data_IF_018171235944
#
_entry.id   IF_018171235944
#
_cell.length_a   1.000
_cell.length_b   1.000
_cell.length_c   1.000
_cell.angle_alpha   90.00
_cell.angle_beta   90.00
_cell.angle_gamma   90.00
#
_symmetry.space_group_name_H-M   'P 1'
#
loop_
_entity.id
_entity.type
_entity.pdbx_description
1 polymer ?
#
# COMPACT_ATOMS: atom_id res chain seq x y z
N UNK A 1 -1.28 2.43 -1.10
CA UNK A 1 -1.54 2.30 -2.18
C UNK A 1 -2.86 2.57 -2.68
N UNK A 2 -3.29 3.63 -3.66
CA UNK A 2 -4.79 3.26 -4.05
C UNK A 2 -4.80 3.26 -5.06
N UNK A 3 -6.37 2.52 -4.99
CA UNK A 3 -7.08 1.36 -6.11
C UNK A 3 -7.76 2.45 -6.87
N UNK A 4 -7.89 3.03 -8.16
CA UNK A 4 -9.24 3.97 -8.60
C UNK A 4 -8.32 5.15 -9.14
N UNK A 5 -9.33 6.33 -9.64
CA UNK A 5 -8.63 7.40 -10.18
C UNK A 5 -7.49 8.27 -9.69
N UNK A 6 -6.40 8.74 -9.84
CA UNK A 6 -4.86 9.18 -9.21
C UNK A 6 -5.64 10.84 -8.38
N UNK A 7 -6.61 11.37 -9.45
CA UNK A 7 -6.87 12.77 -9.43
C UNK A 7 -7.70 12.45 -8.33
N UNK A 8 -8.74 11.66 -8.02
CA UNK A 8 -9.79 11.23 -7.01
C UNK A 8 -8.67 10.81 -5.64
N UNK A 9 -8.04 10.08 -5.60
CA UNK A 9 -7.23 9.75 -4.65
C UNK A 9 -6.33 10.88 -4.33
N UNK A 10 -5.81 11.77 -4.82
CA UNK A 10 -5.13 12.91 -4.24
C UNK A 10 -6.21 13.79 -3.73
N UNK A 11 -7.06 14.47 -4.11
CA UNK A 11 -8.35 15.07 -3.75
C UNK A 11 -8.72 14.34 -2.55
N UNK A 12 -8.79 13.20 -2.52
CA UNK A 12 -9.19 12.76 -0.66
C UNK A 12 -7.69 13.10 0.07
N UNK A 13 -6.75 13.38 -0.47
CA UNK A 13 -5.06 14.01 0.45
C UNK A 13 -5.23 15.21 0.98
N UNK A 14 -5.46 15.83 -0.55
CA UNK A 14 -5.85 17.56 -0.09
C UNK A 14 -7.26 17.95 0.61
N UNK A 15 -8.13 17.22 1.04
CA UNK A 15 -8.82 17.21 2.51
C UNK A 15 -8.28 16.57 3.45
N UNK A 16 -7.80 16.55 3.40
CA UNK A 16 -6.71 15.65 5.00
C UNK A 16 -6.60 16.92 6.02
N UNK A 17 -6.36 18.20 5.44
CA UNK A 17 -6.57 19.60 6.18
C UNK A 17 -7.36 19.77 6.97
N UNK A 18 -8.80 19.11 6.48
CA UNK A 18 -10.37 19.70 7.08
C UNK A 18 -10.32 18.83 8.30
N UNK A 19 -9.52 17.30 8.13
CA UNK A 19 -9.66 16.34 9.14
C UNK A 19 -8.15 16.11 9.73
N UNK A 20 -7.88 17.64 10.29
CA UNK A 20 -6.44 17.43 10.81
C UNK A 20 -6.38 17.24 12.24
N UNK A 21 -7.96 17.55 13.09
CA UNK A 21 -7.88 17.38 14.29
C UNK A 21 -8.64 15.50 14.68
N UNK A 22 -8.08 15.06 15.20
CA UNK A 22 -8.59 13.26 15.55
C UNK A 22 -10.16 13.68 16.05
N UNK A 23 -10.31 14.36 16.56
CA UNK A 23 -12.42 14.47 16.76
C UNK A 23 -12.88 14.81 15.91
N UNK A 24 -12.53 15.18 14.90
CA UNK A 24 -12.90 15.48 13.63
C UNK A 24 -12.96 14.22 12.42
N UNK A 25 -11.65 13.61 12.40
CA UNK A 25 -11.45 12.70 11.68
C UNK A 25 -12.94 11.18 12.31
N UNK A 26 -12.91 11.02 13.71
CA UNK A 26 -13.68 10.19 14.45
C UNK A 26 -15.15 10.35 14.32
N UNK A 27 -15.57 11.75 14.09
CA UNK A 27 -16.85 12.17 13.52
C UNK A 27 -17.28 11.55 12.62
N UNK A 28 -16.42 12.04 11.53
CA UNK A 28 -16.82 11.87 10.53
C UNK A 28 -15.78 10.50 9.45
N UNK A 29 -15.96 9.30 10.29
CA UNK A 29 -15.19 8.21 10.48
C UNK A 29 -15.67 7.57 9.27
N UNK A 30 -17.29 6.95 9.84
CA UNK A 30 -17.84 6.44 8.69
C UNK A 30 -18.00 6.86 7.40
N UNK A 31 -18.32 8.23 6.86
CA UNK A 31 -18.60 9.13 5.92
C UNK A 31 -16.98 8.72 5.25
N UNK A 32 -16.08 8.67 5.79
CA UNK A 32 -14.51 9.22 4.88
C UNK A 32 -14.50 7.55 4.94
N UNK A 33 -14.66 6.52 5.73
CA UNK A 33 -15.17 5.37 5.12
C UNK A 33 -15.59 4.71 4.09
N UNK A 34 -16.99 5.08 3.81
CA UNK A 34 -17.42 4.91 2.92
C UNK A 34 -17.14 5.62 1.70
N UNK A 35 -16.55 6.69 1.65
CA UNK A 35 -15.68 7.36 0.54
C UNK A 35 -14.18 6.85 -0.20
N UNK A 36 -13.53 6.49 1.00
CA UNK A 36 -11.92 5.77 0.74
C UNK A 36 -11.42 4.34 0.85
N UNK A 37 -12.42 3.92 0.24
CA UNK A 37 -12.54 2.51 0.44
C UNK A 37 -11.19 2.01 -0.69
N UNK A 38 -10.90 2.87 -1.40
CA UNK A 38 -10.14 2.78 -2.52
C UNK A 38 -8.68 2.30 -2.05
N UNK A 39 -8.33 2.92 -0.53
CA UNK A 39 -6.72 3.63 -0.13
C UNK A 39 -6.43 1.92 0.48
N UNK A 40 -5.35 1.40 -0.19
CA UNK A 40 -4.46 0.10 0.43
C UNK A 40 -3.40 0.08 2.03
N UNK A 41 -4.07 0.07 3.11
CA UNK A 41 -2.74 0.96 4.20
C UNK A 41 -2.97 -0.35 5.42
N UNK A 42 -2.64 -1.03 5.55
CA UNK A 42 -2.19 -2.07 6.80
C UNK A 42 -1.24 -2.10 7.44
N UNK A 43 -1.44 -1.44 8.74
CA UNK A 43 -0.64 -1.38 9.71
C UNK A 43 -1.49 -2.32 11.21
N UNK A 44 -0.15 -2.12 12.36
CA UNK A 44 -0.49 -2.65 13.64
C UNK A 44 -1.00 -1.44 13.98
N UNK A 45 -2.06 -1.46 15.66
CA UNK A 45 -2.10 -0.96 15.90
C UNK A 45 -1.18 -0.50 16.94
N UNK A 46 -0.58 0.66 16.94
CA UNK A 46 0.41 1.34 17.42
C UNK A 46 1.87 1.07 16.97
N UNK A 47 3.23 0.65 17.47
CA UNK A 47 4.37 0.31 16.56
C UNK A 47 4.50 -1.11 16.62
N UNK A 48 4.81 -1.19 15.21
CA UNK A 48 5.35 -2.95 14.54
C UNK A 48 6.08 -3.70 15.34
N UNK A 49 5.70 -4.77 15.55
CA UNK A 49 6.78 -5.88 16.35
C UNK A 49 6.84 -6.72 15.25
N UNK A 50 8.64 -7.02 15.76
CA UNK A 50 8.93 -7.85 14.56
C UNK A 50 8.41 -9.56 15.09
N UNK A 51 7.61 -9.73 16.25
CA UNK A 51 7.54 -11.01 16.42
C UNK A 51 5.84 -10.70 16.98
N UNK A 52 4.84 -11.64 16.74
CA UNK A 52 3.74 -12.21 17.21
C UNK A 52 2.81 -11.20 16.31
N UNK A 53 1.54 -11.72 16.91
CA UNK A 53 0.07 -11.33 16.21
C UNK A 53 -0.01 -9.69 16.22
N UNK A 54 -0.16 -8.18 16.15
CA UNK A 54 -1.10 -7.56 16.27
C UNK A 54 -2.59 -7.41 15.79
N UNK A 55 -3.15 -6.19 16.66
CA UNK A 55 -5.01 -6.09 15.68
C UNK A 55 -3.69 -5.09 15.00
N UNK A 56 -4.64 -5.21 14.00
CA UNK A 56 -4.57 -4.17 12.13
C UNK A 56 -5.44 -3.07 13.09
N UNK A 57 -3.51 -2.15 12.47
CA UNK A 57 -4.73 -0.28 12.66
C UNK A 57 -5.16 -0.24 11.16
N UNK A 58 -6.54 0.32 10.43
CA UNK A 58 -6.46 0.92 9.28
C UNK A 58 -6.04 2.16 9.38
N UNK A 59 -5.28 2.90 8.76
CA UNK A 59 -5.32 3.70 8.07
C UNK A 59 -6.07 4.83 7.29
N UNK A 60 -7.44 5.20 7.17
CA UNK A 60 -7.53 6.12 6.27
C UNK A 60 -7.08 6.84 4.98
N UNK A 61 -6.19 7.24 5.33
CA UNK A 61 -5.29 8.20 4.84
C UNK A 61 -4.02 8.06 4.59
N UNK A 62 -3.29 8.78 2.77
CA UNK A 62 -1.95 8.45 2.91
C UNK A 62 -1.01 9.44 3.68
N UNK A 63 -1.90 10.64 4.50
CA UNK A 63 -1.04 11.49 5.07
C UNK A 63 -0.78 11.54 6.02
N UNK A 64 -2.02 10.24 7.05
CA UNK A 64 -1.46 9.35 8.26
C UNK A 64 -0.53 8.45 8.48
N UNK A 65 -0.52 8.05 6.78
CA UNK A 65 1.24 7.30 6.98
C UNK A 65 2.19 8.19 6.89
N UNK A 66 2.40 8.97 6.27
CA UNK A 66 3.17 9.85 6.07
C UNK A 66 3.66 9.95 7.32
N UNK A 67 2.84 11.04 8.30
CA UNK A 67 2.87 11.89 9.53
C UNK A 67 3.46 10.23 10.15
N UNK A 68 3.11 9.26 9.94
CA UNK A 68 3.36 7.88 10.84
C UNK A 68 5.21 7.52 10.37
N UNK A 69 5.38 7.97 9.12
CA UNK A 69 6.43 7.42 8.66
C UNK A 69 7.60 8.80 8.84
N UNK A 70 7.01 10.05 9.29
CA UNK A 70 7.49 10.91 9.30
C UNK A 70 8.46 12.16 8.32
N UNK A 71 8.13 10.48 6.94
CA UNK A 71 8.52 11.56 5.68
C UNK A 71 7.36 10.95 4.24
N UNK A 72 7.54 12.18 3.27
CA UNK A 72 6.80 11.79 1.89
C UNK A 72 7.21 10.50 1.29
N UNK A 73 6.65 9.82 0.41
CA UNK A 73 7.08 9.24 -0.52
C UNK A 73 8.32 9.07 -1.10
N UNK A 74 9.37 8.05 -1.39
CA UNK A 74 10.82 8.70 -2.28
C UNK A 74 10.43 8.37 -3.30
N UNK A 75 9.14 7.54 -3.86
CA UNK A 75 9.31 6.80 -5.10
C UNK A 75 7.48 6.12 -5.00
N UNK A 76 7.29 6.67 -6.15
CA UNK A 76 5.54 6.26 -6.27
C UNK A 76 5.65 6.06 -7.51
N UNK A 77 4.72 4.70 -7.72
CA UNK A 77 4.46 4.56 -8.81
C UNK A 77 3.30 4.11 -9.39
N UNK A 78 2.84 4.90 -10.59
CA UNK A 78 1.23 5.02 -11.16
C UNK A 78 1.34 3.77 -11.95
N UNK A 79 0.04 2.63 -11.59
CA UNK A 79 0.00 1.42 -12.49
C UNK A 79 -1.17 1.36 -13.16
N UNK A 80 -1.48 1.18 -14.52
CA UNK A 80 -2.68 1.61 -15.92
C UNK A 80 -2.69 -0.26 -16.76
N UNK A 81 -3.98 -0.24 -16.82
CA UNK A 81 -4.04 -1.52 -17.60
C UNK A 81 -4.32 -2.69 -16.82
N UNK A 82 -4.23 -2.72 -14.95
CA UNK A 82 -4.70 -3.90 -14.58
C UNK A 82 -6.51 -4.13 -14.20
N UNK A 83 -6.76 -5.17 -13.87
CA UNK A 83 -8.20 -5.36 -13.49
C UNK A 83 -8.58 -4.72 -12.10
N UNK A 84 -9.28 -3.39 -11.72
CA UNK A 84 -9.56 -2.61 -11.05
C UNK A 84 -10.65 -3.27 -10.24
N UNK A 85 -11.73 -3.29 -10.72
CA UNK A 85 -13.15 -3.98 -10.34
C UNK A 85 -12.18 -5.13 -9.62
N UNK A 86 -11.05 -6.25 -9.60
CA UNK A 86 -10.87 -7.60 -9.30
C UNK A 86 -9.66 -6.80 -7.56
N UNK A 87 -8.81 -5.96 -7.55
CA UNK A 87 -8.06 -5.48 -7.34
C UNK A 87 -8.95 -4.23 -5.84
N UNK A 88 -10.15 -4.10 -6.14
CA UNK A 88 -10.79 -3.32 -5.79
C UNK A 88 -11.88 -4.57 -4.37
N UNK A 89 -12.46 -5.71 -5.70
CA UNK A 89 -12.92 -6.62 -4.22
C UNK A 89 -11.90 -7.49 -3.46
N UNK A 90 -11.07 -7.77 -4.25
CA UNK A 90 -9.74 -8.64 -2.98
C UNK A 90 -9.55 -7.64 -1.79
N UNK A 91 -9.19 -6.04 -1.91
CA UNK A 91 -9.23 -5.01 -1.20
C UNK A 91 -10.22 -5.07 -0.24
N UNK A 92 -11.35 -4.98 -0.67
CA UNK A 92 -12.64 -5.55 0.23
C UNK A 92 -12.53 -6.15 0.91
N UNK A 93 -12.24 -7.82 0.25
CA UNK A 93 -11.99 -8.87 1.06
C UNK A 93 -10.98 -9.21 2.42
N UNK A 94 -9.95 -8.27 2.09
CA UNK A 94 -8.68 -8.33 3.20
C UNK A 94 -9.45 -7.57 4.03
N UNK A 95 -9.96 -5.96 3.88
CA UNK A 95 -10.65 -5.09 4.86
C UNK A 95 -11.63 -5.62 5.59
N UNK A 96 -12.53 -6.58 5.18
CA UNK A 96 -13.81 -6.72 5.70
C UNK A 96 -13.43 -7.81 6.75
N UNK A 97 -12.63 -8.53 6.83
CA UNK A 97 -12.18 -9.97 7.43
C UNK A 97 -12.47 -9.56 8.80
N UNK A 98 -13.19 -10.04 10.01
CA UNK A 98 -12.88 -9.82 11.56
C UNK A 98 -12.22 -10.63 11.82
N UNK A 99 -11.42 -9.46 12.86
CA UNK A 99 -10.43 -9.90 13.76
C UNK A 99 -9.27 -10.23 12.99
N UNK A 100 -8.83 -9.31 11.60
CA UNK A 100 -8.21 -8.69 11.11
C UNK A 100 -6.19 -9.05 12.19
N UNK A 101 -5.77 -9.64 11.42
CA UNK A 101 -4.06 -9.57 12.12
C UNK A 101 -3.03 -8.61 11.68
N UNK A 102 -2.39 -8.22 11.94
CA UNK A 102 -0.78 -7.54 11.30
C UNK A 102 0.05 -8.36 11.63
N UNK A 103 0.62 -9.00 11.19
CA UNK A 103 2.48 -9.75 11.16
C UNK A 103 3.62 -8.83 10.05
N UNK A 104 4.60 -8.86 10.77
CA UNK A 104 5.53 -8.28 9.72
C UNK A 104 5.89 -9.12 9.32
N UNK A 105 5.92 -10.14 8.74
CA UNK A 105 6.80 -11.22 7.95
C UNK A 105 5.82 -11.72 7.00
N UNK A 106 4.85 -12.02 7.75
CA UNK A 106 3.53 -12.82 6.49
C UNK A 106 2.36 -11.99 6.35
N UNK A 107 2.19 -10.91 6.98
CA UNK A 107 0.42 -9.92 7.20
C UNK A 107 1.19 -8.70 6.77
N UNK A 108 2.04 -8.27 6.28
CA UNK A 108 2.50 -6.96 6.28
C UNK A 108 2.03 -5.83 5.07
N UNK A 109 2.22 -4.93 4.89
CA UNK A 109 1.36 -3.85 3.95
C UNK A 109 2.15 -4.27 2.46
N UNK A 110 3.57 -4.56 2.30
CA UNK A 110 3.75 -5.05 0.64
C UNK A 110 2.97 -6.21 0.54
N UNK A 111 2.94 -7.55 1.40
CA UNK A 111 2.04 -8.65 1.31
C UNK A 111 0.57 -8.23 0.94
N UNK A 112 -0.08 -7.51 1.41
CA UNK A 112 -1.41 -6.80 1.03
C UNK A 112 -1.42 -6.37 -0.42
N UNK A 113 -0.46 -5.43 -0.74
CA UNK A 113 -0.58 -4.69 -2.06
C UNK A 113 -0.27 -5.84 -2.85
N UNK A 114 0.89 -6.79 -2.25
CA UNK A 114 1.41 -8.23 -3.60
C UNK A 114 -0.33 -8.86 -4.13
N UNK A 115 -1.00 -9.17 -2.98
CA UNK A 115 -2.55 -9.65 -3.21
C UNK A 115 -3.54 -9.02 -4.06
N UNK A 116 -3.34 -7.84 -3.73
CA UNK A 116 -4.04 -6.80 -4.80
C UNK A 116 -3.80 -7.27 -5.36
N UNK A 117 -2.73 -6.45 -6.34
CA UNK A 117 -1.85 -6.38 -7.24
C UNK A 117 -2.44 -7.98 -8.35
N UNK A 118 -1.86 -9.14 -7.64
CA UNK A 118 -2.13 -10.57 -8.39
C UNK A 118 -3.86 -10.61 -8.56
N UNK A 119 -4.57 -9.92 -7.83
CA UNK A 119 -6.27 -10.09 -7.96
C UNK A 119 -6.36 -9.28 -9.35
N UNK A 120 -5.42 -8.23 -9.86
CA UNK A 120 -5.22 -7.43 -10.77
C UNK A 120 -4.58 -7.77 -11.73
N UNK A 121 -4.47 -9.26 -11.75
CA UNK A 121 -3.81 -9.34 -13.01
C UNK A 121 -2.16 -9.48 -13.20
N UNK A 122 -1.69 -8.65 -12.31
CA UNK A 122 -0.10 -8.01 -12.21
C UNK A 122 1.01 -9.40 -12.75
N UNK A 123 0.49 -10.71 -12.15
CA UNK A 123 1.66 -11.48 -11.90
C UNK A 123 1.09 -12.28 -13.78
N UNK A 124 0.03 -11.77 -14.21
CA UNK A 124 0.16 -12.26 -15.98
C UNK A 124 1.14 -11.78 -16.71
N UNK A 125 1.37 -10.81 -16.51
CA UNK A 125 2.49 -9.55 -17.38
C UNK A 125 3.64 -9.94 -16.76
N UNK A 126 3.77 -10.82 -15.89
CA UNK A 126 5.45 -10.65 -15.46
C UNK A 126 6.12 -12.18 -16.18
N UNK A 127 7.35 -12.14 -16.38
CA UNK A 127 7.99 -13.27 -17.11
C UNK A 127 7.68 -14.71 -16.17
N UNK A 128 7.25 -15.89 -16.56
CA UNK A 128 7.40 -17.16 -15.94
C UNK A 128 8.24 -17.32 -14.49
N UNK A 129 9.55 -17.24 -14.61
CA UNK A 129 10.55 -17.14 -13.67
C UNK A 129 10.36 -16.38 -12.36
N UNK A 130 9.80 -15.24 -12.81
CA UNK A 130 9.22 -13.95 -11.62
C UNK A 130 7.99 -14.21 -11.26
N UNK A 131 7.04 -14.73 -12.07
CA UNK A 131 5.73 -14.85 -11.40
C UNK A 131 5.98 -16.31 -10.50
N UNK A 132 6.60 -17.32 -10.97
CA UNK A 132 7.17 -18.13 -10.13
C UNK A 132 7.63 -18.20 -9.07
N UNK A 133 8.30 -17.38 -8.63
CA UNK A 133 9.48 -16.34 -7.74
C UNK A 133 8.19 -15.62 -6.67
N UNK A 134 7.71 -15.01 -7.14
CA UNK A 134 6.61 -14.04 -6.38
C UNK A 134 5.35 -15.28 -5.90
N UNK A 135 4.87 -15.97 -6.85
CA UNK A 135 3.77 -17.19 -6.07
C UNK A 135 4.51 -18.06 -4.39
N UNK A 136 5.86 -18.52 -4.82
CA UNK A 136 6.37 -19.32 -3.85
C UNK A 136 7.41 -18.37 -2.49
N UNK A 137 7.12 -17.12 -2.83
CA UNK A 137 7.79 -16.48 -1.62
C UNK A 137 7.30 -15.65 -0.62
N UNK A 138 7.27 -16.76 0.75
CA UNK A 138 7.29 -16.97 2.25
C UNK A 138 7.28 -15.01 2.50
N UNK A 139 8.31 -14.13 2.24
CA UNK A 139 8.39 -13.21 2.65
C UNK A 139 8.38 -12.00 1.64
N UNK A 140 6.76 -11.23 1.72
CA UNK A 140 6.99 -10.32 0.53
C UNK A 140 7.93 -9.03 1.11
N UNK A 141 8.91 -8.06 0.51
CA UNK A 141 9.28 -6.69 0.85
C UNK A 141 9.06 -6.00 0.50
N UNK A 142 9.03 -4.26 0.02
CA UNK A 142 8.63 -3.31 -0.37
C UNK A 142 9.67 -3.06 -1.55
N UNK A 143 10.52 -3.97 -1.53
CA UNK A 143 11.46 -3.83 -2.13
C UNK A 143 11.12 -5.02 -3.50
N UNK A 144 10.38 -5.85 -2.86
CA UNK A 144 9.95 -6.75 -4.24
C UNK A 144 8.82 -6.15 -5.18
N UNK A 145 7.64 -5.52 -3.93
CA UNK A 145 6.44 -4.81 -4.46
C UNK A 145 7.56 -3.63 -5.80
N UNK A 146 8.42 -2.76 -5.33
CA UNK A 146 9.11 -2.22 -6.42
C UNK A 146 9.69 -3.09 -7.88
N UNK A 147 9.98 -4.35 -7.52
CA UNK A 147 10.57 -4.88 -8.43
C UNK A 147 9.50 -5.15 -9.21
N UNK A 148 8.21 -5.88 -8.85
CA UNK A 148 6.84 -6.30 -9.82
C UNK A 148 6.90 -5.00 -10.59
N UNK A 149 6.13 -3.53 -9.71
CA UNK A 149 6.38 -2.07 -10.58
C UNK A 149 7.07 -2.12 -11.71
N UNK A 150 8.69 -2.40 -11.79
CA UNK A 150 9.34 -1.76 -12.40
C UNK A 150 9.45 -2.82 -14.05
N UNK A 151 8.68 -4.43 -13.44
CA UNK A 151 8.21 -4.98 -14.53
C UNK A 151 7.20 -4.58 -15.75
N UNK A 152 6.57 -3.94 -14.89
CA UNK A 152 5.02 -3.56 -15.01
C UNK A 152 5.27 -2.19 -15.74
N UNK A 153 6.02 -1.50 -15.35
CA UNK A 153 6.51 -0.84 -16.28
C UNK A 153 7.26 -0.83 -17.47
N UNK A 154 8.28 -1.07 -17.36
CA UNK A 154 8.94 -2.19 -18.68
C UNK A 154 8.10 -2.28 -19.48
N UNK A 155 7.19 -2.98 -19.54
CA UNK A 155 6.07 -3.29 -20.59
C UNK A 155 4.86 -2.19 -20.51
N UNK A 156 5.44 -1.07 -20.21
CA UNK A 156 4.52 0.19 -20.38
C UNK A 156 3.33 -0.05 -19.57
N UNK A 157 2.99 -0.63 -18.79
CA UNK A 157 1.90 -0.71 -17.69
C UNK A 157 1.68 0.75 -16.56
N UNK A 158 2.93 0.50 -16.23
CA UNK A 158 3.48 1.77 -14.90
C UNK A 158 4.27 3.02 -15.12
N UNK A 159 4.14 3.75 -14.63
CA UNK A 159 4.85 4.90 -14.42
C UNK A 159 5.75 4.84 -13.19
N UNK A 160 7.01 5.56 -13.08
CA UNK A 160 7.69 5.74 -11.92
C UNK A 160 8.30 7.35 -11.96
N UNK A 161 7.62 8.20 -10.93
CA UNK A 161 8.34 8.98 -10.22
C UNK A 161 9.42 9.06 -8.90
N UNK A 162 10.34 9.36 -8.78
CA UNK A 162 11.10 9.88 -8.29
C UNK A 162 10.95 11.20 -7.25
N UNK A 163 11.55 11.28 -6.08
CA UNK A 163 10.94 12.76 -5.20
C UNK A 163 12.62 12.71 -5.47
N UNK A 164 12.85 14.20 -5.60
CA UNK A 164 14.42 15.22 -5.40
C UNK A 164 15.05 14.58 -4.11
N UNK A 165 14.13 14.32 -2.92
CA UNK A 165 15.01 14.35 -1.75
C UNK A 165 14.90 12.76 -1.89
N UNK A 166 14.80 11.67 -2.96
CA UNK A 166 15.34 10.26 -2.40
C UNK A 166 16.58 10.62 -1.73
N UNK A 167 16.75 9.34 -0.74
CA UNK A 167 17.98 9.14 -0.67
C UNK A 167 19.02 8.14 -1.78
N UNK A 168 20.33 8.16 -2.07
CA UNK A 168 20.68 7.63 -3.31
C UNK A 168 21.32 5.79 -2.09
N UNK A 169 21.14 5.06 -3.58
CA UNK A 169 21.31 3.92 -3.21
C UNK A 169 22.15 3.61 -2.27
N UNK A 170 22.02 2.78 -1.10
CA UNK A 170 23.22 2.12 0.15
C UNK A 170 23.07 3.70 1.35
N UNK A 171 22.31 4.62 1.00
CA UNK A 171 22.21 5.39 2.75
C UNK A 171 21.44 4.67 3.49
N UNK A 172 20.78 3.81 2.68
CA UNK A 172 19.31 3.41 3.80
C UNK A 172 19.92 2.11 4.37
N UNK A 173 21.15 1.77 5.12
CA UNK A 173 21.28 0.49 5.80
C UNK A 173 21.16 0.83 7.10
N UNK A 174 20.12 0.13 8.12
CA UNK A 174 20.00 0.76 9.06
C UNK A 174 19.42 2.02 9.68
N UNK A 175 17.58 1.97 9.10
CA UNK A 175 16.69 2.95 9.63
C UNK A 175 15.60 2.07 10.39
N UNK A 176 15.97 1.99 11.45
CA UNK A 176 14.75 1.41 12.77
C UNK A 176 15.00 2.52 13.86
N UNK A 177 14.17 3.44 13.51
CA UNK A 177 13.84 4.36 14.68
C UNK A 177 12.29 4.11 14.96
#
# INVERSE_FOLDING_TARGET
>A
MYIGDPVIGKMIEVRYDRYRNEGERDRDRAFIEQYNTAYVSWWPEGRAAMTGKQPQERNLFLESDIRAEGCKPHVVYTITGLNMQAMQAEWYNIRSKPNANYQMLRKSCSTIVLRVLKAGGAMEELPLIKRAWFSNNLYVTPKNIAQVCNELRDRGLATKAKSALCPEKGAFMFGLR
#
